data_IF_839286412162
#
_entry.id   IF_839286412162
#
_cell.length_a   1.000
_cell.length_b   1.000
_cell.length_c   1.000
_cell.angle_alpha   90.00
_cell.angle_beta   90.00
_cell.angle_gamma   90.00
#
_symmetry.space_group_name_H-M   'P 1'
#
loop_
_entity.id
_entity.type
_entity.pdbx_description
1 polymer ?
#
# COMPACT_ATOMS: atom_id res chain seq x y z
N UNK A 1 -7.17 29.25 -1.11
CA UNK A 1 -6.09 28.70 -0.61
C UNK A 1 -5.14 28.14 -1.79
N UNK A 2 -4.62 28.18 -2.17
CA UNK A 2 -4.26 28.12 -4.23
C UNK A 2 -2.53 26.68 -3.58
N UNK A 3 -3.40 25.68 -4.22
CA UNK A 3 -2.35 24.22 -4.57
C UNK A 3 -1.40 24.79 -5.53
N UNK A 4 0.07 24.78 -5.12
CA UNK A 4 0.25 25.02 -6.00
C UNK A 4 1.13 23.66 -6.31
N UNK A 5 0.85 22.85 -7.32
CA UNK A 5 1.39 21.81 -7.82
C UNK A 5 2.26 22.04 -8.89
N UNK A 6 3.59 21.99 -8.44
CA UNK A 6 5.25 22.00 -9.23
C UNK A 6 5.41 20.59 -10.07
N UNK A 7 5.32 20.30 -11.03
CA UNK A 7 5.18 18.99 -11.74
C UNK A 7 6.82 19.39 -12.50
N UNK A 8 7.57 18.52 -11.84
CA UNK A 8 8.92 17.93 -12.20
C UNK A 8 9.06 16.62 -12.67
N UNK A 9 8.80 16.51 -14.22
CA UNK A 9 8.79 14.71 -14.74
C UNK A 9 10.53 14.93 -14.56
N UNK A 10 10.62 13.31 -13.74
CA UNK A 10 12.19 13.03 -13.44
C UNK A 10 11.71 11.66 -14.35
N UNK A 11 12.49 10.95 -15.00
CA UNK A 11 12.72 9.86 -15.21
C UNK A 11 13.75 8.57 -15.10
N UNK A 12 13.44 8.25 -14.15
CA UNK A 12 14.40 7.55 -13.49
C UNK A 12 14.73 6.06 -13.91
N UNK A 13 13.84 5.59 -15.03
CA UNK A 13 14.36 4.11 -15.47
C UNK A 13 13.22 3.16 -14.38
N UNK A 14 13.16 1.50 -15.45
CA UNK A 14 12.85 0.27 -14.21
C UNK A 14 13.37 0.55 -13.23
N UNK A 15 12.95 0.05 -12.12
CA UNK A 15 13.85 -0.05 -11.19
C UNK A 15 13.47 -1.71 -11.05
N UNK A 16 14.77 -2.29 -10.76
CA UNK A 16 14.83 -4.42 -10.99
C UNK A 16 15.61 -4.51 -9.69
N UNK A 17 16.60 -3.48 -9.23
CA UNK A 17 17.29 -3.92 -7.92
C UNK A 17 17.74 -2.77 -7.35
N UNK A 18 18.46 -3.54 -6.19
CA UNK A 18 19.34 -2.01 -5.53
C UNK A 18 20.70 -1.39 -5.80
N UNK A 19 21.47 -0.70 -5.26
CA UNK A 19 20.68 0.55 -4.93
C UNK A 19 19.41 1.49 -6.01
N UNK A 20 18.99 2.03 -5.61
CA UNK A 20 18.66 3.18 -6.18
C UNK A 20 18.65 4.46 -6.32
N UNK A 21 18.39 4.49 -8.00
CA UNK A 21 18.80 5.54 -8.52
C UNK A 21 19.67 7.21 -7.57
N UNK A 22 20.82 7.74 -7.71
CA UNK A 22 20.63 8.86 -6.85
C UNK A 22 19.76 9.76 -6.59
N UNK A 23 19.16 10.04 -7.75
CA UNK A 23 18.29 11.30 -8.14
C UNK A 23 16.91 10.80 -7.55
N UNK A 24 16.72 9.97 -7.35
CA UNK A 24 15.41 9.02 -7.10
C UNK A 24 15.37 9.44 -5.22
N UNK A 25 16.85 9.09 -5.10
CA UNK A 25 16.85 8.45 -3.67
C UNK A 25 17.38 10.18 -3.03
N UNK A 26 17.62 11.22 -3.34
CA UNK A 26 17.89 12.21 -3.50
C UNK A 26 15.84 13.24 -3.09
N UNK A 27 15.32 12.72 -4.11
CA UNK A 27 13.65 13.08 -4.42
C UNK A 27 12.83 12.55 -3.07
N UNK A 28 12.94 10.89 -2.91
CA UNK A 28 12.49 10.30 -1.92
C UNK A 28 12.68 10.98 -0.36
N UNK A 29 13.62 11.23 -0.47
CA UNK A 29 14.59 11.80 0.80
C UNK A 29 13.42 13.33 1.28
N UNK A 30 13.61 14.02 0.27
CA UNK A 30 12.82 15.47 0.33
C UNK A 30 11.18 15.41 0.80
N UNK A 31 10.51 14.07 0.27
CA UNK A 31 9.32 14.17 0.64
C UNK A 31 8.44 14.50 1.93
N UNK A 32 7.89 15.19 1.84
CA UNK A 32 7.00 15.48 3.58
C UNK A 32 5.39 15.14 3.52
N UNK A 33 5.24 14.67 4.49
CA UNK A 33 3.86 14.26 4.84
C UNK A 33 2.85 14.91 4.46
N UNK A 34 1.51 15.20 4.31
CA UNK A 34 0.80 15.79 4.77
C UNK A 34 -0.03 16.14 6.16
N UNK A 35 -0.54 17.45 6.18
CA UNK A 35 -0.83 17.90 7.37
C UNK A 35 -2.11 17.20 8.00
N UNK A 36 -1.85 16.37 9.43
CA UNK A 36 -2.88 15.57 9.69
C UNK A 36 -4.47 16.05 10.01
N UNK A 37 -5.55 15.81 9.78
CA UNK A 37 -6.59 16.80 9.68
C UNK A 37 -7.79 15.62 10.44
N UNK A 38 -7.57 13.92 10.33
CA UNK A 38 -8.86 13.55 10.45
C UNK A 38 -8.40 12.41 11.83
N UNK A 39 -9.42 12.03 12.96
CA UNK A 39 -9.28 11.18 13.85
C UNK A 39 -9.43 9.87 12.94
N UNK A 40 -8.94 8.71 13.68
CA UNK A 40 -9.28 7.38 13.29
C UNK A 40 -10.12 7.18 13.93
N UNK A 41 -10.67 6.09 13.26
CA UNK A 41 -12.33 5.53 13.53
C UNK A 41 -11.70 4.67 15.23
N UNK A 42 -12.95 4.99 15.96
CA UNK A 42 -13.13 4.53 17.49
C UNK A 42 -12.87 2.39 17.51
N UNK A 43 -12.13 1.97 18.32
CA UNK A 43 -11.83 0.57 18.30
C UNK A 43 -10.63 0.07 18.39
N UNK A 44 -10.72 -1.20 18.58
CA UNK A 44 -8.73 -1.90 18.22
C UNK A 44 -9.13 -2.52 17.14
N UNK A 45 -7.53 -3.27 16.54
CA UNK A 45 -7.60 -3.55 14.82
C UNK A 45 -8.45 -4.86 14.99
N UNK A 46 -8.86 -5.56 16.59
CA UNK A 46 -9.55 -6.68 16.35
C UNK A 46 -11.07 -6.30 16.58
N UNK A 47 -11.35 -5.49 16.79
CA UNK A 47 -13.09 -5.39 16.61
C UNK A 47 -13.38 -5.01 15.38
N UNK A 48 -12.16 -4.01 14.74
CA UNK A 48 -12.41 -3.50 13.27
C UNK A 48 -12.58 -4.42 12.00
N UNK A 49 -11.54 -5.55 12.13
CA UNK A 49 -10.83 -6.08 11.16
C UNK A 49 -11.76 -8.29 11.83
N UNK A 50 -11.85 -8.64 10.56
CA UNK A 50 -12.71 -9.94 10.76
C UNK A 50 -11.80 -10.89 9.74
N UNK A 51 -11.03 -11.52 10.53
CA UNK A 51 -9.50 -12.76 10.18
C UNK A 51 -10.30 -13.65 9.16
N UNK A 52 -9.52 -13.84 8.47
CA UNK A 52 -9.20 -15.30 7.67
C UNK A 52 -8.31 -15.68 7.52
N UNK A 53 -8.53 -17.25 7.16
CA UNK A 53 -7.71 -18.13 6.65
C UNK A 53 -7.12 -17.58 5.30
N UNK A 54 -5.68 -17.58 4.70
CA UNK A 54 -5.43 -16.93 3.21
C UNK A 54 -5.61 -18.03 2.51
N UNK A 55 -5.41 -19.16 2.55
CA UNK A 55 -5.42 -19.94 1.24
C UNK A 55 -7.38 -20.28 0.99
N UNK A 56 -8.28 -19.85 2.36
CA UNK A 56 -9.91 -19.81 1.79
C UNK A 56 -9.74 -18.22 0.86
N UNK A 57 -9.41 -17.20 1.83
CA UNK A 57 -9.69 -15.96 0.98
C UNK A 57 -8.65 -15.93 -0.58
N UNK A 58 -7.74 -16.77 -0.68
CA UNK A 58 -6.82 -16.53 -2.45
C UNK A 58 -8.07 -17.36 -3.06
N UNK A 59 -8.76 -18.50 -2.54
CA UNK A 59 -9.31 -19.59 -3.12
C UNK A 59 -10.67 -18.56 -3.62
N UNK A 60 -11.21 -17.97 -2.79
CA UNK A 60 -12.49 -17.10 -3.13
C UNK A 60 -12.47 -16.17 -4.16
N UNK A 61 -11.50 -15.39 -4.33
CA UNK A 61 -10.72 -14.61 -5.11
C UNK A 61 -9.98 -14.61 -6.15
N UNK A 62 -9.58 -16.00 -6.49
CA UNK A 62 -9.14 -16.52 -7.64
C UNK A 62 -8.14 -16.19 -8.07
N UNK A 63 -7.13 -15.45 -6.91
CA UNK A 63 -5.85 -14.88 -7.19
C UNK A 63 -5.19 -15.66 -6.04
N UNK A 64 -3.70 -15.41 -6.09
CA UNK A 64 -3.03 -15.51 -4.27
C UNK A 64 -2.68 -13.54 -4.46
N UNK A 65 -2.66 -13.51 -2.93
CA UNK A 65 -2.72 -11.91 -2.28
C UNK A 65 -1.40 -11.43 -2.37
N UNK A 66 -0.75 -10.35 -2.18
CA UNK A 66 0.42 -10.42 -2.48
C UNK A 66 0.77 -10.69 -1.02
N UNK A 67 2.42 -11.15 -1.27
CA UNK A 67 3.38 -11.25 0.08
C UNK A 67 4.57 -10.62 0.67
N UNK A 68 4.55 -10.03 1.46
CA UNK A 68 5.59 -8.55 1.56
C UNK A 68 6.74 -9.81 2.58
N UNK A 69 8.01 -10.36 2.25
CA UNK A 69 8.57 -11.42 2.35
C UNK A 69 9.22 -10.97 3.20
N UNK A 70 10.37 -9.63 3.05
CA UNK A 70 11.06 -8.75 3.69
C UNK A 70 10.43 -8.36 5.44
N UNK A 71 9.24 -8.26 5.47
CA UNK A 71 8.32 -7.97 6.35
C UNK A 71 8.28 -9.47 7.62
N UNK A 72 8.09 -10.50 7.21
CA UNK A 72 7.85 -11.52 7.36
C UNK A 72 9.51 -12.25 8.18
N UNK A 73 10.33 -11.81 7.33
CA UNK A 73 11.87 -12.06 7.57
C UNK A 73 12.46 -11.66 8.68
N UNK A 74 11.10 -10.34 8.74
CA UNK A 74 12.01 -9.01 9.99
C UNK A 74 11.14 -9.57 11.19
N UNK A 75 10.49 -10.63 11.07
CA UNK A 75 9.65 -11.52 12.31
C UNK A 75 8.26 -10.68 12.58
N UNK A 76 7.89 -9.76 11.35
CA UNK A 76 5.82 -9.41 11.65
C UNK A 76 4.92 -10.52 11.04
N UNK A 77 3.89 -10.66 12.39
CA UNK A 77 3.04 -11.50 11.91
C UNK A 77 1.98 -11.14 10.80
N UNK A 78 1.90 -11.84 9.82
CA UNK A 78 0.69 -12.00 8.78
C UNK A 78 -0.52 -12.68 9.51
N UNK A 79 -1.53 -11.05 8.86
CA UNK A 79 -3.18 -11.42 9.04
C UNK A 79 -3.64 -11.34 8.02
N UNK A 80 -4.35 -12.11 7.49
CA UNK A 80 -5.29 -11.26 6.14
C UNK A 80 -6.76 -11.42 7.23
N UNK A 81 -7.31 -10.25 6.57
CA UNK A 81 -8.73 -9.46 7.36
C UNK A 81 -9.77 -8.63 5.89
N UNK A 82 -11.21 -8.14 6.76
CA UNK A 82 -11.47 -7.76 5.83
C UNK A 82 -12.37 -6.57 6.90
N UNK A 83 -11.85 -5.36 6.21
CA UNK A 83 -12.97 -4.45 7.58
C UNK A 83 -13.78 -4.05 7.69
N UNK A 84 -15.22 -4.21 8.80
CA UNK A 84 -16.42 -4.09 9.24
C UNK A 84 -17.20 -5.26 8.25
N UNK A 85 -16.50 -6.24 7.57
CA UNK A 85 -17.58 -7.20 6.60
C UNK A 85 -17.04 -8.61 7.16
N UNK A 86 -17.59 -9.64 7.40
CA UNK A 86 -17.43 -10.49 8.16
C UNK A 86 -16.88 -11.82 6.68
N UNK A 87 -17.44 -11.39 5.59
CA UNK A 87 -16.80 -12.15 4.36
C UNK A 87 -16.12 -11.83 3.29
N UNK A 88 -15.19 -12.61 2.78
CA UNK A 88 -14.54 -12.11 2.02
C UNK A 88 -15.22 -12.43 0.25
N UNK A 89 -15.40 -11.39 -0.63
CA UNK A 89 -16.15 -11.48 -1.71
C UNK A 89 -15.44 -11.86 -3.05
N UNK A 90 -15.39 -12.52 -3.90
CA UNK A 90 -15.33 -12.63 -5.10
C UNK A 90 -15.68 -11.20 -6.26
N UNK A 91 -14.40 -11.20 -6.57
CA UNK A 91 -14.79 -9.98 -7.82
C UNK A 91 -15.77 -10.12 -8.93
N UNK A 92 -16.58 -8.82 -8.71
CA UNK A 92 -18.11 -8.72 -9.80
C UNK A 92 -19.16 -9.19 -9.15
N UNK A 93 -19.05 -9.69 -7.71
CA UNK A 93 -20.15 -10.43 -7.30
C UNK A 93 -20.68 -8.70 -6.13
N UNK A 94 -22.49 -8.15 -6.40
CA UNK A 94 -23.06 -7.51 -5.97
C UNK A 94 -23.24 -7.70 -4.28
N UNK A 95 -22.80 -6.94 -3.59
CA UNK A 95 -22.85 -6.61 -2.04
C UNK A 95 -21.21 -6.27 -1.66
N UNK A 96 -21.48 -5.40 -0.76
CA UNK A 96 -20.61 -4.54 -0.50
C UNK A 96 -19.22 -4.81 0.42
N UNK A 97 -18.22 -5.30 -0.82
CA UNK A 97 -16.98 -5.76 0.04
C UNK A 97 -16.11 -4.39 0.49
N UNK A 98 -16.00 -5.02 1.28
CA UNK A 98 -14.49 -3.69 2.11
C UNK A 98 -13.39 -4.54 1.04
N UNK A 99 -12.31 -3.51 1.05
CA UNK A 99 -11.08 -4.21 0.74
C UNK A 99 -10.95 -5.63 1.40
N UNK A 100 -10.11 -6.52 0.76
CA UNK A 100 -9.11 -7.27 1.24
C UNK A 100 -7.67 -6.63 1.74
N UNK A 101 -7.46 -6.93 3.31
CA UNK A 101 -6.32 -6.34 3.78
C UNK A 101 -5.92 -7.41 4.24
N UNK A 102 -4.14 -7.22 4.12
CA UNK A 102 -2.88 -8.24 4.73
C UNK A 102 -2.58 -6.91 6.00
N UNK A 103 -3.10 -7.68 7.42
CA UNK A 103 -2.31 -6.66 8.39
C UNK A 103 -0.95 -7.40 8.13
N UNK A 104 0.12 -6.79 8.88
CA UNK A 104 1.48 -7.18 9.12
C UNK A 104 2.18 -6.60 10.66
N UNK A 105 2.06 -7.07 11.48
CA UNK A 105 1.96 -6.76 12.92
C UNK A 105 3.33 -7.08 13.51
N UNK A 106 4.15 -6.35 14.47
CA UNK A 106 5.35 -6.30 14.65
C UNK A 106 5.28 -7.41 16.25
N UNK A 107 4.22 -7.62 16.75
CA UNK A 107 3.54 -8.43 17.54
C UNK A 107 1.82 -8.37 17.23
N UNK A 108 1.58 -9.52 18.02
CA UNK A 108 0.29 -9.96 18.35
C UNK A 108 -0.60 -8.91 19.17
N UNK A 109 0.08 -8.40 19.90
CA UNK A 109 -0.65 -7.54 21.28
C UNK A 109 -1.31 -5.94 20.46
N UNK A 110 -0.79 -5.78 19.48
CA UNK A 110 -1.20 -4.52 18.58
C UNK A 110 -2.61 -4.61 17.88
N UNK A 111 -3.12 -5.72 18.02
CA UNK A 111 -4.38 -6.29 17.61
C UNK A 111 -5.78 -5.75 18.65
N UNK A 112 -5.17 -5.45 19.93
CA UNK A 112 -5.76 -4.51 21.18
C UNK A 112 -5.47 -3.40 20.93
N UNK A 113 -4.52 -2.90 19.72
CA UNK A 113 -4.13 -0.94 20.16
C UNK A 113 -6.03 -0.61 18.62
N UNK A 114 -6.01 0.71 19.21
CA UNK A 114 -6.63 1.63 17.89
C UNK A 114 -5.49 1.25 16.41
N UNK A 115 -6.30 1.92 15.55
CA UNK A 115 -5.27 1.51 13.76
C UNK A 115 -4.54 3.12 14.08
N UNK A 116 -4.49 3.54 14.87
CA UNK A 116 -3.26 4.78 15.20
C UNK A 116 -2.38 4.25 15.60
N UNK A 117 -2.67 4.21 17.24
CA UNK A 117 -1.84 3.31 18.12
C UNK A 117 -0.92 1.83 17.48
N UNK A 118 -1.49 1.75 16.56
CA UNK A 118 -0.92 0.33 15.85
C UNK A 118 0.19 0.83 14.33
N UNK A 119 -0.41 1.33 14.07
CA UNK A 119 0.33 2.56 12.66
C UNK A 119 1.98 3.07 13.33
N UNK A 120 1.45 3.44 14.44
CA UNK A 120 2.60 4.18 15.55
C UNK A 120 3.56 3.05 16.18
N UNK A 121 3.28 1.77 16.26
CA UNK A 121 4.32 0.64 16.37
C UNK A 121 4.57 -0.62 15.81
N UNK A 122 4.47 0.25 14.35
CA UNK A 122 4.81 -0.06 12.73
C UNK A 122 4.15 -1.77 12.46
N UNK A 123 2.73 -1.26 12.26
CA UNK A 123 1.69 -1.79 11.32
C UNK A 123 2.07 -1.86 9.93
N UNK A 124 1.98 -2.65 9.32
CA UNK A 124 2.21 -2.09 7.89
C UNK A 124 1.07 -3.21 7.47
N UNK A 125 0.21 -2.16 6.14
CA UNK A 125 -0.80 -2.88 5.36
C UNK A 125 -1.07 -3.30 4.10
N UNK A 126 -1.29 -3.83 3.26
CA UNK A 126 -1.59 -4.26 1.95
C UNK A 126 -3.19 -4.41 1.86
N UNK A 127 -3.99 -2.98 1.51
CA UNK A 127 -5.27 -3.54 0.95
C UNK A 127 -5.36 -3.67 -1.09
N UNK A 128 -6.45 -4.67 -0.78
CA UNK A 128 -6.85 -4.72 -1.96
C UNK A 128 -8.18 -4.43 -2.55
N UNK A 129 -8.36 -3.50 -3.57
CA UNK A 129 -9.61 -2.95 -3.88
C UNK A 129 -10.24 -3.32 -5.30
N UNK A 130 -11.66 -3.61 -5.62
CA UNK A 130 -11.40 -3.42 -7.11
C UNK A 130 -12.20 -2.76 -7.24
N UNK A 131 -12.32 -2.63 -8.77
CA UNK A 131 -13.00 -1.08 -9.38
C UNK A 131 -12.62 0.24 -8.87
N UNK A 132 -11.64 0.43 -8.08
CA UNK A 132 -11.02 1.92 -8.20
C UNK A 132 -10.29 2.27 -9.74
N UNK A 133 -10.43 2.96 -10.22
CA UNK A 133 -9.60 3.24 -11.23
C UNK A 133 -8.27 4.18 -11.16
N UNK A 134 -7.15 3.31 -11.20
CA UNK A 134 -5.90 4.07 -11.04
C UNK A 134 -5.23 4.83 -12.04
N UNK A 135 -4.43 5.99 -12.20
CA UNK A 135 -4.18 6.75 -12.97
C UNK A 135 -3.23 5.94 -14.11
N UNK A 136 -3.51 6.27 -15.54
CA UNK A 136 -2.41 5.19 -16.17
C UNK A 136 -1.84 6.06 -16.85
N UNK A 137 -1.76 7.22 -16.84
CA UNK A 137 -0.70 8.38 -17.40
C UNK A 137 0.00 8.68 -15.81
N UNK A 138 1.42 8.79 -15.89
CA UNK A 138 2.28 9.18 -14.62
C UNK A 138 1.92 10.52 -14.64
N UNK A 139 1.36 10.52 -12.92
CA UNK A 139 1.69 11.63 -12.48
C UNK A 139 2.96 12.79 -12.03
N UNK A 140 3.23 12.89 -12.57
CA UNK A 140 4.89 13.99 -11.98
C UNK A 140 4.57 13.91 -10.74
N UNK A 141 6.09 14.70 -10.12
CA UNK A 141 5.96 14.13 -8.52
C UNK A 141 4.99 15.56 -8.41
N UNK A 142 4.18 15.82 -7.22
CA UNK A 142 2.67 16.02 -6.63
C UNK A 142 3.58 16.63 -5.20
N UNK A 143 3.24 18.28 -4.91
CA UNK A 143 3.89 18.58 -3.46
C UNK A 143 2.38 19.22 -2.99
N UNK A 144 2.04 18.69 -2.10
CA UNK A 144 0.53 19.01 -1.09
C UNK A 144 0.86 18.81 0.32
N UNK A 145 0.45 20.45 1.15
CA UNK A 145 0.61 20.15 2.25
C UNK A 145 -0.95 19.32 2.90
N UNK A 146 -1.91 19.37 1.92
CA UNK A 146 -3.49 18.49 2.40
C UNK A 146 -2.73 16.62 2.05
N UNK A 147 -2.33 16.17 0.83
CA UNK A 147 -2.58 14.76 0.87
C UNK A 147 -1.03 14.42 0.88
N UNK A 148 -0.15 15.23 1.13
CA UNK A 148 1.12 14.85 1.13
C UNK A 148 1.90 14.78 0.03
N UNK A 149 3.56 14.61 -0.13
CA UNK A 149 4.15 15.18 -1.07
C UNK A 149 4.13 13.48 -1.89
N UNK A 150 3.81 13.35 -3.32
CA UNK A 150 3.80 11.98 -4.06
C UNK A 150 4.94 12.29 -5.52
N UNK A 151 5.12 10.81 -6.04
CA UNK A 151 5.21 10.75 -7.21
C UNK A 151 5.33 9.47 -7.85
N UNK A 152 5.56 9.63 -8.95
CA UNK A 152 5.15 7.52 -9.62
C UNK A 152 6.53 7.37 -10.25
N UNK A 153 6.72 6.13 -9.63
CA UNK A 153 8.19 5.39 -9.82
C UNK A 153 7.81 4.16 -10.90
N UNK A 154 8.64 3.68 -11.64
CA UNK A 154 8.51 2.24 -12.53
C UNK A 154 9.31 1.07 -11.70
N UNK A 155 8.92 0.20 -11.20
CA UNK A 155 9.39 -1.08 -10.35
C UNK A 155 8.96 -2.00 -11.43
N UNK A 156 10.27 -2.83 -12.03
CA UNK A 156 10.15 -4.02 -12.73
C UNK A 156 8.73 -3.95 -13.79
N UNK A 157 9.07 -2.30 -13.99
CA UNK A 157 7.58 -2.65 -15.26
C UNK A 157 6.78 -2.16 -15.15
N UNK A 158 6.11 -1.85 -13.70
CA UNK A 158 4.93 -1.39 -12.91
C UNK A 158 4.98 -0.11 -12.25
N UNK A 159 3.83 0.77 -13.19
CA UNK A 159 4.03 2.09 -12.41
C UNK A 159 3.30 1.80 -10.92
N UNK A 160 4.08 2.39 -10.09
CA UNK A 160 3.59 2.40 -8.44
C UNK A 160 3.79 3.73 -8.20
N UNK A 161 2.63 4.27 -7.77
CA UNK A 161 2.37 5.63 -6.95
C UNK A 161 2.91 5.73 -5.29
N UNK A 162 3.95 6.41 -5.28
CA UNK A 162 4.45 6.57 -3.84
C UNK A 162 4.24 8.46 -3.27
N UNK A 163 3.40 7.85 -2.19
CA UNK A 163 3.00 9.27 -1.55
C UNK A 163 3.17 9.18 0.33
N UNK A 164 3.67 10.14 0.65
CA UNK A 164 4.16 10.46 1.88
C UNK A 164 2.99 11.21 2.93
N UNK A 165 1.75 9.84 2.95
CA UNK A 165 0.67 10.45 3.39
C UNK A 165 0.93 11.31 4.80
N UNK A 166 -0.63 11.38 5.18
CA UNK A 166 -1.16 12.61 6.33
C UNK A 166 -0.61 11.91 7.56
N UNK A 167 -1.03 10.22 7.93
CA UNK A 167 -0.80 9.64 9.01
C UNK A 167 1.32 9.55 8.81
N UNK A 168 2.07 9.84 8.08
CA UNK A 168 3.29 9.81 8.51
C UNK A 168 3.77 8.76 7.54
N UNK A 169 2.85 7.86 7.28
CA UNK A 169 2.97 6.57 6.73
C UNK A 169 3.52 6.46 4.97
N UNK A 170 4.54 5.70 4.30
CA UNK A 170 4.43 5.51 2.96
C UNK A 170 3.26 4.83 2.41
N UNK A 171 2.13 5.45 1.27
CA UNK A 171 1.68 4.88 0.37
C UNK A 171 2.14 4.04 -1.01
N UNK A 172 2.52 2.86 -0.91
CA UNK A 172 2.73 2.66 -2.43
C UNK A 172 1.51 1.78 -3.19
N UNK A 173 1.33 2.49 -4.44
CA UNK A 173 0.27 1.68 -4.77
C UNK A 173 0.25 1.66 -6.26
N UNK A 174 -0.53 0.50 -6.93
CA UNK A 174 -0.02 0.11 -8.20
C UNK A 174 -1.68 -0.34 -8.68
N UNK A 175 -1.88 -0.69 -10.12
CA UNK A 175 -3.18 -1.11 -10.69
C UNK A 175 -2.23 -2.47 -10.89
N UNK A 176 -3.03 -3.88 -10.50
CA UNK A 176 -2.31 -4.96 -10.93
C UNK A 176 -3.68 -5.72 -11.72
N UNK A 177 -3.91 -6.57 -12.63
CA UNK A 177 -4.61 -6.97 -13.44
C UNK A 177 -4.32 -8.95 -12.05
N UNK A 178 -5.55 -9.52 -12.38
CA UNK A 178 -5.63 -10.63 -11.44
C UNK A 178 -6.44 -11.45 -12.28
N UNK A 179 -6.36 -12.44 -13.06
CA UNK A 179 -7.30 -12.95 -13.80
C UNK A 179 -7.96 -12.06 -15.07
N UNK A 180 -9.09 -11.98 -14.92
CA UNK A 180 -10.16 -10.79 -15.50
C UNK A 180 -10.81 -9.88 -14.24
N UNK A 181 -9.80 -9.74 -13.36
CA UNK A 181 -10.24 -8.17 -12.62
C UNK A 181 -8.57 -7.16 -12.67
N UNK A 182 -9.30 -6.11 -12.58
CA UNK A 182 -8.63 -5.08 -12.38
C UNK A 182 -8.61 -5.01 -10.64
N UNK A 183 -7.17 -4.35 -10.10
CA UNK A 183 -7.53 -4.09 -8.61
C UNK A 183 -6.49 -3.34 -8.51
N UNK A 184 -6.60 -2.36 -7.58
CA UNK A 184 -5.72 -1.47 -7.31
C UNK A 184 -5.18 -2.17 -5.73
N UNK A 185 -3.82 -1.93 -5.60
CA UNK A 185 -3.44 -2.79 -4.42
C UNK A 185 -2.41 -1.60 -3.99
N UNK A 186 -3.03 -1.60 -2.30
CA UNK A 186 -2.13 -0.22 -1.73
C UNK A 186 -1.68 -0.91 -0.77
N UNK A 187 0.19 -0.34 -0.36
CA UNK A 187 0.83 -0.73 0.58
C UNK A 187 1.10 0.01 1.87
N UNK A 188 0.76 0.34 2.72
CA UNK A 188 0.71 1.55 3.37
C UNK A 188 2.33 1.00 4.52
N UNK A 189 3.18 1.65 4.46
CA UNK A 189 4.54 0.88 5.28
C UNK A 189 4.71 2.24 6.46
N UNK A 190 5.01 2.04 7.37
CA UNK A 190 5.53 2.71 8.69
C UNK A 190 6.76 3.15 8.44
N UNK A 191 7.09 3.52 6.87
CA UNK A 191 8.89 3.59 6.58
C UNK A 191 8.54 5.40 6.10
N UNK A 192 9.65 5.92 5.82
CA UNK A 192 9.90 7.04 5.00
C UNK A 192 10.10 6.53 3.60
N UNK A 193 9.81 7.34 2.45
CA UNK A 193 9.67 6.88 0.77
C UNK A 193 10.73 6.39 0.69
N UNK A 194 11.81 7.10 0.76
CA UNK A 194 12.76 5.75 0.55
C UNK A 194 13.13 4.65 0.57
N UNK A 195 13.02 4.28 2.03
CA UNK A 195 12.92 3.14 2.99
C UNK A 195 11.61 2.07 2.33
N UNK A 196 10.41 2.56 2.58
CA UNK A 196 9.55 1.84 1.79
C UNK A 196 9.80 1.36 0.39
N UNK A 197 10.39 2.21 -0.69
CA UNK A 197 10.69 1.57 -2.21
C UNK A 197 11.66 0.53 -2.32
N UNK A 198 12.97 0.45 -0.92
CA UNK A 198 13.60 0.23 -1.06
C UNK A 198 12.71 -1.58 -0.51
N UNK A 199 12.17 -1.33 0.04
CA UNK A 199 11.31 -2.72 0.70
C UNK A 199 10.79 -3.59 -0.27
N UNK A 200 9.95 -2.41 -1.01
CA UNK A 200 9.20 -3.05 -2.32
C UNK A 200 9.96 -3.83 -3.17
N UNK A 201 11.09 -3.23 -3.54
CA UNK A 201 12.35 -3.51 -3.94
C UNK A 201 12.88 -5.46 -3.78
N UNK A 202 12.61 -5.53 -2.52
CA UNK A 202 13.11 -6.31 -2.01
C UNK A 202 12.10 -7.39 -2.35
N UNK A 203 10.96 -7.05 -2.25
CA UNK A 203 9.62 -8.12 -2.10
C UNK A 203 9.52 -8.77 -3.44
N UNK A 204 8.98 -9.80 -2.99
CA UNK A 204 8.40 -10.40 -4.38
C UNK A 204 6.75 -10.11 -4.24
N UNK A 205 6.46 -8.93 -5.02
CA UNK A 205 5.40 -8.63 -5.59
C UNK A 205 5.27 -8.83 -6.82
N UNK A 206 4.40 -9.78 -7.06
CA UNK A 206 3.91 -10.69 -8.16
C UNK A 206 3.90 -9.45 -9.45
N UNK A 207 4.83 -9.42 -10.55
CA UNK A 207 4.70 -8.93 -11.55
C UNK A 207 4.04 -8.82 -12.67
N UNK A 208 3.20 -8.33 -13.32
CA UNK A 208 2.18 -8.31 -14.10
C UNK A 208 3.12 -9.09 -14.92
N UNK A 209 2.53 -10.42 -15.17
CA UNK A 209 2.57 -11.04 -16.94
C UNK A 209 2.07 -10.37 -17.80
N UNK A 210 2.88 -9.49 -18.23
CA UNK A 210 2.14 -9.24 -19.77
C UNK A 210 1.70 -10.09 -20.50
N UNK A 211 0.57 -10.34 -21.02
CA UNK A 211 0.68 -11.64 -21.89
C UNK A 211 1.24 -11.32 -23.03
#
# INVERSE_FOLDING_TARGET
MVTVSESVGVDFGPLDALPLPPGLQVLLRSFRPGHPHTPSPPGSLAQLYHRHDRGRAEQTLGFPLPRLSALLDAGQVELVATAGVAEVVAPGQRGGSGPVTVLYLPDEDVLQSSLREAEGRGLSTVEVDYGVSWPSTPPETLRSLGSGDATMIDVRGQHVGVQHTRTGQTRLAWQQRLAEVECNIAVYLPHPPLQAVELLVRCDVPSVSRP
#
